data_IF_470023290848
#
_entry.id   IF_470023290848
#
_cell.length_a   1.000
_cell.length_b   1.000
_cell.length_c   1.000
_cell.angle_alpha   90.00
_cell.angle_beta   90.00
_cell.angle_gamma   90.00
#
_symmetry.space_group_name_H-M   'P 1'
#
loop_
_entity.id
_entity.type
_entity.pdbx_description
1 polymer ?
#
# COMPACT_ATOMS: atom_id res chain seq x y z
N UNK A 1 10.73 -12.86 -3.96
CA UNK A 1 11.10 -12.30 -3.06
C UNK A 1 9.99 -12.24 -2.07
N UNK A 2 10.05 -12.81 -1.21
CA UNK A 2 8.53 -12.62 -0.16
C UNK A 2 8.63 -11.43 0.33
N UNK A 3 7.82 -10.38 -0.44
CA UNK A 3 7.37 -9.31 0.49
C UNK A 3 6.24 -9.41 1.91
N UNK A 4 6.96 -8.91 3.00
CA UNK A 4 6.56 -9.35 3.82
C UNK A 4 5.86 -7.76 3.73
N UNK A 5 4.58 -7.68 4.18
CA UNK A 5 3.41 -6.63 4.48
C UNK A 5 2.23 -6.73 4.18
N UNK A 6 1.39 -6.05 4.77
CA UNK A 6 -0.04 -6.16 4.02
C UNK A 6 -0.86 -5.13 3.21
N UNK A 7 -1.49 -5.44 2.44
CA UNK A 7 -2.52 -5.16 1.41
C UNK A 7 -3.71 -4.63 2.35
N UNK A 8 -4.38 -3.11 2.12
CA UNK A 8 -5.24 -2.80 2.25
C UNK A 8 -6.13 -2.62 1.49
N UNK A 9 -7.32 -2.83 1.52
CA UNK A 9 -8.33 -2.32 -0.16
C UNK A 9 -9.34 -1.11 0.26
N UNK A 10 -9.25 -0.46 -0.37
CA UNK A 10 -9.98 1.08 0.49
C UNK A 10 -10.69 1.62 -1.15
N UNK A 11 -11.92 1.79 -1.42
CA UNK A 11 -12.44 2.53 -2.33
C UNK A 11 -12.01 1.94 -3.68
N UNK A 12 -11.95 0.81 -3.45
CA UNK A 12 -11.55 -0.16 -4.62
C UNK A 12 -9.59 0.18 -4.98
N UNK A 13 -9.11 0.89 -4.11
CA UNK A 13 -7.67 0.66 -4.54
C UNK A 13 -7.05 0.07 -3.36
N UNK A 14 -5.84 -0.25 -3.92
CA UNK A 14 -4.95 -1.18 -3.21
C UNK A 14 -3.84 -0.74 -2.67
N UNK A 15 -3.77 -0.29 -1.25
CA UNK A 15 -2.70 -0.06 -0.32
C UNK A 15 -1.72 -1.34 0.29
N UNK A 16 -0.51 -1.22 -0.51
CA UNK A 16 0.48 -2.20 -0.42
C UNK A 16 1.52 -1.94 0.83
N UNK A 17 1.63 -2.38 1.76
CA UNK A 17 2.49 -1.48 2.73
C UNK A 17 3.78 -2.23 2.85
N UNK A 18 4.91 -1.98 1.95
CA UNK A 18 6.30 -2.68 1.39
C UNK A 18 7.13 -1.70 2.40
N UNK A 19 8.29 -2.77 2.45
CA UNK A 19 9.50 -2.85 3.07
C UNK A 19 10.76 -2.74 2.23
N UNK A 20 11.93 -2.47 1.84
CA UNK A 20 13.03 -2.63 1.47
C UNK A 20 13.42 -3.35 2.58
N UNK A 21 13.36 -4.77 2.47
CA UNK A 21 14.09 -5.98 3.38
C UNK A 21 15.12 -6.22 3.10
N UNK A 22 16.48 -5.51 3.87
CA UNK A 22 17.70 -6.49 3.72
C UNK A 22 17.62 -7.30 5.19
N UNK A 23 16.80 -7.14 5.84
CA UNK A 23 16.65 -8.27 7.16
C UNK A 23 15.41 -9.00 7.23
N UNK A 24 14.98 -9.82 7.84
CA UNK A 24 13.91 -10.99 7.83
C UNK A 24 13.19 -10.77 9.21
N UNK A 25 13.63 -10.54 10.37
CA UNK A 25 13.12 -10.01 11.79
C UNK A 25 12.21 -9.05 11.60
N UNK A 26 10.91 -9.24 11.95
CA UNK A 26 9.89 -8.86 12.71
C UNK A 26 9.55 -8.43 13.84
N UNK A 27 9.48 -7.63 14.32
CA UNK A 27 8.80 -7.36 15.74
C UNK A 27 7.21 -7.09 15.91
N UNK A 28 6.26 -7.73 16.73
CA UNK A 28 5.08 -7.92 16.69
C UNK A 28 4.72 -6.62 17.00
N UNK A 29 3.35 -6.20 16.19
CA UNK A 29 2.64 -4.85 16.93
C UNK A 29 2.35 -3.59 16.03
N UNK A 30 4.27 -3.51 15.19
CA UNK A 30 4.21 -2.34 14.35
C UNK A 30 4.20 -2.89 13.08
N UNK A 31 3.63 -1.93 12.10
CA UNK A 31 3.50 -2.46 10.74
C UNK A 31 5.35 -1.11 10.46
N UNK A 32 6.37 -2.42 10.54
CA UNK A 32 7.52 -1.92 9.75
C UNK A 32 7.79 -1.42 8.28
N UNK A 33 6.42 -1.06 7.22
CA UNK A 33 6.41 -0.60 6.20
C UNK A 33 7.19 0.66 6.12
N UNK A 34 7.86 0.88 5.12
CA UNK A 34 8.60 1.75 4.71
C UNK A 34 8.05 3.06 3.85
N UNK A 35 7.11 2.42 2.92
CA UNK A 35 6.45 3.25 2.11
C UNK A 35 5.09 2.26 1.78
N UNK A 36 3.87 3.44 0.97
CA UNK A 36 2.58 2.63 0.81
C UNK A 36 2.39 2.61 -0.59
N UNK A 37 2.19 1.87 -0.92
CA UNK A 37 2.27 1.71 -2.53
C UNK A 37 0.78 1.67 -2.78
N UNK A 38 0.19 2.48 -3.42
CA UNK A 38 -1.27 2.66 -3.98
C UNK A 38 -1.67 2.34 -5.65
N UNK A 39 -2.56 1.36 -5.77
CA UNK A 39 -2.71 0.97 -6.83
C UNK A 39 -4.29 0.76 -7.36
N UNK A 40 -4.77 1.05 -8.46
CA UNK A 40 -6.08 1.04 -8.50
C UNK A 40 -5.90 -0.58 -9.29
N UNK A 41 -7.41 -1.06 -9.03
CA UNK A 41 -7.48 -2.64 -9.83
C UNK A 41 -7.84 -2.13 -10.83
N UNK A 42 -7.72 -2.43 -12.23
CA UNK A 42 -8.52 -2.52 -13.41
C UNK A 42 -9.37 -3.30 -13.71
N UNK A 43 -10.93 -3.29 -14.61
CA UNK A 43 -11.69 -4.16 -14.83
C UNK A 43 -10.80 -5.64 -15.57
N UNK A 44 -10.05 -5.77 -16.18
CA UNK A 44 -8.96 -6.42 -16.17
C UNK A 44 -8.31 -7.39 -15.14
N UNK A 45 -8.08 -6.72 -13.83
CA UNK A 45 -7.33 -7.39 -12.85
C UNK A 45 -5.98 -6.79 -12.44
N UNK A 46 -5.54 -6.36 -13.36
CA UNK A 46 -4.27 -5.98 -13.15
C UNK A 46 -4.18 -4.60 -12.49
N UNK A 47 -2.88 -4.19 -12.01
CA UNK A 47 -3.04 -3.11 -10.76
C UNK A 47 -2.04 -2.28 -11.33
N UNK A 48 -2.95 -0.80 -11.71
CA UNK A 48 -2.18 0.25 -12.12
C UNK A 48 -1.34 1.02 -10.88
N UNK A 49 -0.18 0.98 -10.59
CA UNK A 49 0.51 2.11 -9.67
C UNK A 49 -0.10 3.59 -10.08
N UNK A 50 -0.43 3.82 -8.77
CA UNK A 50 -0.95 5.42 -8.85
C UNK A 50 -0.19 6.27 -8.23
N UNK A 51 0.69 5.58 -6.96
CA UNK A 51 1.48 6.89 -6.35
C UNK A 51 1.78 5.61 -4.80
N UNK A 52 3.19 6.68 -4.07
CA UNK A 52 3.45 6.13 -3.23
C UNK A 52 3.77 7.18 -2.13
N UNK A 53 2.92 6.57 -0.59
CA UNK A 53 3.05 7.61 0.53
C UNK A 53 4.13 7.18 1.21
N UNK A 54 4.36 7.84 2.11
CA UNK A 54 5.51 7.57 3.65
C UNK A 54 4.82 6.98 5.07
N UNK A 55 3.30 7.26 4.79
CA UNK A 55 2.53 6.44 6.02
C UNK A 55 1.73 6.14 5.99
N UNK A 56 0.92 5.05 6.06
CA UNK A 56 -0.51 4.61 6.03
C UNK A 56 -1.78 5.60 6.04
N UNK A 57 -1.80 6.28 7.10
CA UNK A 57 -3.19 7.52 7.24
C UNK A 57 -2.82 8.43 5.70
N UNK A 58 -1.58 8.71 5.61
CA UNK A 58 -1.57 9.66 4.22
C UNK A 58 -2.24 8.58 2.99
N UNK A 59 -1.72 7.48 2.65
CA UNK A 59 -2.12 6.65 1.89
C UNK A 59 -3.81 6.15 2.11
N UNK A 60 -4.18 6.29 2.76
CA UNK A 60 -5.94 6.06 3.45
C UNK A 60 -6.34 7.50 3.05
N UNK A 61 -6.36 8.67 3.62
CA UNK A 61 -6.68 9.52 3.11
C UNK A 61 -6.64 9.94 1.50
N UNK A 62 -5.28 9.51 0.94
CA UNK A 62 -5.58 9.62 -0.35
C UNK A 62 -6.65 8.42 -1.75
N UNK A 63 -6.63 7.88 -0.84
CA UNK A 63 -7.70 6.47 -0.96
C UNK A 63 -9.21 6.76 -0.93
N UNK A 64 -9.40 7.73 0.43
CA UNK A 64 -10.82 8.07 0.76
C UNK A 64 -11.21 9.56 0.09
N UNK A 65 -10.05 10.19 -0.40
CA UNK A 65 -10.53 11.73 -1.26
C UNK A 65 -11.16 11.28 -2.51
N UNK A 66 -12.30 11.66 -2.90
CA UNK A 66 -12.64 11.01 -3.83
C UNK A 66 -12.26 12.27 -4.98
N UNK A 67 -11.36 11.29 -5.20
CA UNK A 67 -10.41 11.83 -7.09
C UNK A 67 -11.40 11.62 -7.62
N UNK A 68 -11.44 12.91 -8.86
CA UNK A 68 -12.20 13.12 -9.92
C UNK A 68 -11.69 12.46 -11.16
N UNK A 69 -10.74 11.36 -10.93
CA UNK A 69 -10.38 10.68 -12.28
C UNK A 69 -11.08 9.23 -12.59
#
# INVERSE_FOLDING_TARGET
MPQKGFTAIVNKLHIHAMRAMATTEVHAGQSEAQFFDVYRREASGSLTFLDRKFSFDSALDYCLTPTLH
#
